data_IF_102613639502
#
_entry.id   IF_102613639502
#
_cell.length_a   1.000
_cell.length_b   1.000
_cell.length_c   1.000
_cell.angle_alpha   90.00
_cell.angle_beta   90.00
_cell.angle_gamma   90.00
#
_symmetry.space_group_name_H-M   'P 1'
#
loop_
_entity.id
_entity.type
_entity.pdbx_description
1 polymer ?
#
# COMPACT_ATOMS: atom_id res chain seq x y z
N UNK A 1 -3.65 -1.37 23.84
CA UNK A 1 -3.01 -0.27 23.26
C UNK A 1 -4.27 -0.10 22.13
N UNK A 2 -4.88 0.68 22.45
CA UNK A 2 -5.55 1.23 21.27
C UNK A 2 -5.71 1.78 20.17
N UNK A 3 -5.87 1.19 19.03
CA UNK A 3 -5.28 2.00 17.55
C UNK A 3 -5.51 3.11 17.53
N UNK A 4 -4.92 4.14 17.75
CA UNK A 4 -4.74 5.92 17.85
C UNK A 4 -5.45 6.02 16.40
N UNK A 5 -6.99 6.74 16.56
CA UNK A 5 -7.57 8.09 15.80
C UNK A 5 -6.84 8.28 14.54
N UNK A 6 -7.21 7.64 13.43
CA UNK A 6 -6.69 8.24 12.17
C UNK A 6 -7.20 9.34 11.18
N UNK A 7 -8.76 9.84 11.62
CA UNK A 7 -9.34 11.02 11.40
C UNK A 7 -10.51 11.56 12.00
N UNK A 8 -10.50 12.22 13.38
CA UNK A 8 -11.62 12.96 14.11
C UNK A 8 -10.91 14.53 13.51
N UNK A 9 -10.38 15.10 12.76
CA UNK A 9 -10.22 16.49 12.71
C UNK A 9 -10.75 16.62 11.02
N UNK A 10 -11.16 16.77 10.22
CA UNK A 10 -11.33 17.46 8.75
C UNK A 10 -11.53 18.89 9.69
N UNK A 11 -10.60 19.84 9.63
CA UNK A 11 -10.96 21.03 10.41
C UNK A 11 -12.27 21.94 9.66
N UNK A 12 -12.86 22.33 10.37
CA UNK A 12 -14.39 23.29 10.21
C UNK A 12 -13.85 24.29 9.31
N UNK A 13 -12.96 24.44 8.35
CA UNK A 13 -12.08 25.90 7.87
C UNK A 13 -11.99 25.51 6.28
N UNK A 14 -11.72 24.44 5.71
CA UNK A 14 -11.49 24.33 4.25
C UNK A 14 -10.38 24.80 3.85
N UNK A 15 -9.14 23.47 3.96
CA UNK A 15 -7.94 23.56 2.40
C UNK A 15 -6.86 23.67 3.26
N UNK A 16 -6.05 23.04 2.80
CA UNK A 16 -4.90 22.07 3.12
C UNK A 16 -3.79 22.03 3.09
N UNK A 17 -2.87 20.74 3.66
CA UNK A 17 -1.50 20.60 2.93
C UNK A 17 -1.81 19.29 2.77
N UNK A 18 -2.05 18.85 1.33
CA UNK A 18 -1.29 17.64 0.45
C UNK A 18 -0.74 16.73 1.15
N UNK A 19 -1.47 15.87 2.02
CA UNK A 19 -1.60 14.83 3.09
C UNK A 19 -0.04 14.22 2.34
N UNK A 20 0.66 14.46 3.26
CA UNK A 20 2.19 13.32 3.24
C UNK A 20 1.51 12.22 1.89
N UNK A 21 2.10 11.84 0.93
CA UNK A 21 1.17 10.92 0.63
C UNK A 21 2.10 9.54 1.06
N UNK A 22 1.28 8.91 2.42
CA UNK A 22 1.26 7.96 3.15
C UNK A 22 2.08 6.46 2.57
N UNK A 23 2.46 6.37 1.31
CA UNK A 23 2.91 5.32 0.51
C UNK A 23 1.71 4.34 0.59
N UNK A 24 0.27 4.36 0.68
CA UNK A 24 -0.51 3.44 1.23
C UNK A 24 -1.19 3.23 -0.97
N UNK A 25 -0.98 1.92 -1.42
CA UNK A 25 -1.41 1.63 -2.41
C UNK A 25 -2.41 0.56 -2.02
N UNK A 26 -3.55 1.38 -2.60
CA UNK A 26 -4.83 -0.03 -2.62
C UNK A 26 -4.67 -0.42 -4.00
N UNK A 27 -4.63 -1.77 -4.39
CA UNK A 27 -4.69 -2.15 -5.49
C UNK A 27 -6.05 -3.05 -5.58
N UNK A 28 -6.79 -3.05 -6.68
CA UNK A 28 -7.80 -3.91 -7.32
C UNK A 28 -7.02 -5.22 -7.97
N UNK A 29 -7.66 -6.23 -7.89
CA UNK A 29 -6.93 -7.33 -9.18
C UNK A 29 -7.72 -8.69 -8.47
N UNK A 30 -7.59 -9.78 -10.09
CA UNK A 30 -8.24 -10.49 -9.67
C UNK A 30 -8.00 -11.56 -8.56
N UNK A 31 -9.26 -12.46 -7.98
CA UNK A 31 -8.75 -13.16 -6.96
C UNK A 31 -7.60 -14.19 -7.35
N UNK A 32 -7.50 -14.95 -8.99
CA UNK A 32 -6.41 -15.63 -8.87
C UNK A 32 -5.00 -15.01 -9.40
N UNK A 33 -5.11 -13.93 -9.44
CA UNK A 33 -3.65 -13.35 -9.06
C UNK A 33 -3.48 -12.58 -8.04
N UNK A 34 -3.96 -12.70 -7.11
CA UNK A 34 -4.34 -12.35 -5.49
C UNK A 34 -3.15 -13.62 -4.98
N UNK A 35 -3.93 -14.71 -5.22
CA UNK A 35 -3.53 -15.77 -4.78
C UNK A 35 -1.87 -15.99 -5.50
N UNK A 36 -1.25 -15.70 -6.69
CA UNK A 36 -0.35 -16.67 -7.64
C UNK A 36 0.71 -15.13 -6.39
N UNK A 37 0.59 -13.95 -6.70
CA UNK A 37 1.02 -12.90 -5.87
C UNK A 37 1.81 -13.49 -4.74
N UNK A 38 0.41 -13.31 -3.79
CA UNK A 38 0.85 -13.89 -2.54
C UNK A 38 1.79 -15.51 -1.95
N UNK A 39 1.91 -16.62 -3.04
CA UNK A 39 2.57 -17.50 -3.21
C UNK A 39 4.20 -17.26 -3.27
N UNK A 40 4.28 -16.55 -4.89
CA UNK A 40 5.39 -15.59 -4.89
C UNK A 40 5.71 -14.82 -3.72
N UNK A 41 5.55 -13.98 -3.18
CA UNK A 41 5.90 -13.49 -1.88
C UNK A 41 6.26 -13.70 -0.50
N UNK A 42 5.49 -15.34 -0.61
CA UNK A 42 6.15 -16.17 0.82
C UNK A 42 7.17 -16.65 0.51
N UNK A 43 7.37 -17.43 -0.77
CA UNK A 43 8.10 -18.39 -1.58
C UNK A 43 9.37 -18.07 -1.53
N UNK A 44 9.74 -16.28 -1.25
CA UNK A 44 10.56 -15.14 -1.38
C UNK A 44 11.07 -14.90 -0.52
N UNK A 45 10.58 -15.63 0.87
CA UNK A 45 10.27 -14.97 1.69
C UNK A 45 10.05 -13.12 2.19
N UNK A 46 9.19 -12.94 1.63
CA UNK A 46 9.39 -11.50 0.88
C UNK A 46 7.55 -11.20 1.73
N UNK A 47 7.10 -10.14 2.81
CA UNK A 47 5.72 -9.72 2.77
C UNK A 47 5.14 -9.36 1.38
N UNK A 48 3.82 -8.59 0.88
CA UNK A 48 3.11 -9.00 -0.54
C UNK A 48 3.84 -7.15 -0.51
N UNK A 49 3.53 -6.45 0.62
CA UNK A 49 4.50 -5.01 0.11
C UNK A 49 5.19 -4.94 -0.06
N UNK A 50 6.29 -5.51 -0.02
CA UNK A 50 7.81 -5.50 -0.28
C UNK A 50 7.74 -6.25 -1.47
N UNK A 51 7.68 -7.09 -1.75
CA UNK A 51 7.24 -7.98 -3.36
C UNK A 51 6.91 -6.89 -4.43
N UNK A 52 5.74 -6.27 -3.43
CA UNK A 52 4.63 -5.63 -4.71
C UNK A 52 6.11 -4.57 -5.19
N UNK A 53 6.59 -3.33 -3.88
CA UNK A 53 7.41 -2.42 -4.20
C UNK A 53 8.94 -2.54 -4.82
N UNK A 54 9.62 -4.15 -4.79
CA UNK A 54 10.03 -4.76 -5.17
C UNK A 54 9.89 -4.52 -6.86
N UNK A 55 8.72 -4.62 -7.07
CA UNK A 55 8.09 -5.32 -8.78
C UNK A 55 8.28 -3.95 -9.21
N UNK A 56 7.17 -3.04 -8.55
CA UNK A 56 7.10 -1.53 -9.12
C UNK A 56 8.68 -0.83 -9.07
N UNK A 57 9.47 -0.90 -8.12
CA UNK A 57 10.88 -0.34 -8.65
C UNK A 57 11.66 -0.66 -9.60
N UNK A 58 11.41 -2.20 -9.65
CA UNK A 58 11.97 -3.09 -11.16
C UNK A 58 11.33 -2.24 -12.67
N UNK A 59 10.11 -2.03 -12.41
CA UNK A 59 9.41 -1.41 -13.56
C UNK A 59 9.52 0.01 -13.65
N UNK A 60 9.97 0.57 -13.03
CA UNK A 60 9.96 2.14 -13.49
C UNK A 60 11.57 2.92 -13.63
N UNK A 61 12.32 1.51 -13.57
CA UNK A 61 14.14 1.95 -13.28
C UNK A 61 14.45 1.71 -15.16
N UNK A 62 13.52 0.77 -15.93
CA UNK A 62 13.43 0.74 -17.14
C UNK A 62 12.59 1.14 -18.52
#
# INVERSE_FOLDING_TARGET
MRVVAFFATFEKRGIEPLAKQSGALNLRMQPELQRAVTIAAKASGKSINQWATEALQAAVRD
#
